data_IF_490507517080
#
_entry.id   IF_490507517080
#
_cell.length_a   1.000
_cell.length_b   1.000
_cell.length_c   1.000
_cell.angle_alpha   90.00
_cell.angle_beta   90.00
_cell.angle_gamma   90.00
#
_symmetry.space_group_name_H-M   'P 1'
#
loop_
_entity.id
_entity.type
_entity.pdbx_description
1 polymer ?
#
# COMPACT_ATOMS: atom_id res chain seq x y z
N UNK A 1 -45.08 -2.74 -11.54
CA UNK A 1 -43.99 -2.51 -11.06
C UNK A 1 -43.26 -1.96 -12.39
N UNK A 2 -43.82 -0.45 -12.57
CA UNK A 2 -42.85 0.21 -13.74
C UNK A 2 -41.54 -0.69 -14.19
N UNK A 3 -40.84 -0.55 -15.67
CA UNK A 3 -39.22 -1.17 -15.56
C UNK A 3 -38.11 -0.28 -14.99
N UNK A 4 -38.38 1.03 -14.96
CA UNK A 4 -37.59 2.10 -14.68
C UNK A 4 -37.38 1.52 -13.02
N UNK A 5 -38.73 1.43 -11.90
CA UNK A 5 -38.52 0.68 -10.53
C UNK A 5 -38.46 -0.74 -10.70
N UNK A 6 -38.37 -1.60 -11.70
CA UNK A 6 -37.52 -2.84 -11.52
C UNK A 6 -35.89 -2.97 -11.62
N UNK A 7 -35.57 -2.19 -12.36
CA UNK A 7 -33.80 -1.52 -12.66
C UNK A 7 -33.74 -1.33 -11.89
N UNK A 8 -34.00 -0.62 -11.09
CA UNK A 8 -33.63 -0.07 -9.63
C UNK A 8 -33.76 -0.94 -8.58
N UNK A 9 -34.54 -1.73 -8.07
CA UNK A 9 -34.71 -2.64 -7.40
C UNK A 9 -33.61 -3.74 -7.86
N UNK A 10 -33.73 -4.43 -8.94
CA UNK A 10 -32.68 -5.07 -9.02
C UNK A 10 -30.94 -4.82 -9.38
N UNK A 11 -30.80 -3.27 -9.14
CA UNK A 11 -29.82 -2.79 -8.93
C UNK A 11 -28.87 -2.44 -7.47
N UNK A 12 -30.22 -2.29 -6.54
CA UNK A 12 -29.90 -2.51 -5.03
C UNK A 12 -29.79 -4.12 -4.58
N UNK A 13 -30.19 -4.85 -5.05
CA UNK A 13 -30.28 -6.37 -4.73
C UNK A 13 -29.01 -6.94 -5.16
N UNK A 14 -28.22 -6.24 -6.17
CA UNK A 14 -27.11 -6.99 -7.34
C UNK A 14 -26.26 -6.06 -5.82
N UNK A 15 -26.21 -4.96 -5.53
CA UNK A 15 -25.34 -4.42 -4.65
C UNK A 15 -25.15 -5.37 -3.63
N UNK A 16 -26.48 -5.58 -3.20
CA UNK A 16 -26.15 -6.54 -1.72
C UNK A 16 -25.32 -7.75 -1.61
N UNK A 17 -25.78 -8.21 -2.95
CA UNK A 17 -25.19 -9.71 -3.18
C UNK A 17 -23.58 -9.21 -3.60
N UNK A 18 -23.44 -8.37 -4.00
CA UNK A 18 -21.66 -8.06 -4.27
C UNK A 18 -21.08 -7.83 -3.43
N UNK A 19 -21.98 -7.06 -1.76
CA UNK A 19 -21.28 -7.09 -0.61
C UNK A 19 -21.19 -8.21 0.22
N UNK A 20 -21.41 -9.36 -0.57
CA UNK A 20 -21.50 -10.83 0.57
C UNK A 20 -20.15 -11.75 -0.47
N UNK A 21 -20.02 -10.89 -1.29
CA UNK A 21 -18.91 -12.08 -2.61
C UNK A 21 -17.58 -12.43 -1.99
N UNK A 22 -17.30 -11.11 -1.14
CA UNK A 22 -15.67 -11.20 -0.46
C UNK A 22 -15.74 -12.61 0.31
N UNK A 23 -17.33 -12.43 1.09
CA UNK A 23 -17.37 -13.15 2.56
C UNK A 23 -17.12 -14.66 1.62
N UNK A 24 -18.17 -15.06 0.66
CA UNK A 24 -18.46 -16.38 -0.09
C UNK A 24 -17.33 -17.21 -0.92
N UNK A 25 -16.30 -15.20 -1.49
CA UNK A 25 -15.04 -16.29 -1.87
C UNK A 25 -13.98 -16.98 -0.65
N UNK A 26 -14.02 -15.86 0.34
CA UNK A 26 -13.14 -16.94 1.40
C UNK A 26 -13.63 -18.05 2.02
N UNK A 27 -15.27 -18.52 2.05
CA UNK A 27 -15.60 -19.20 2.82
C UNK A 27 -14.73 -20.66 1.69
N UNK A 28 -14.96 -20.40 0.41
CA UNK A 28 -14.66 -20.91 -0.80
C UNK A 28 -13.41 -21.93 -0.64
N UNK A 29 -12.75 -20.87 -0.47
CA UNK A 29 -10.97 -20.58 -0.65
C UNK A 29 -10.75 -21.79 0.40
N UNK A 30 -11.21 -21.78 1.69
CA UNK A 30 -11.22 -22.35 2.80
C UNK A 30 -9.67 -21.49 3.61
N UNK A 31 -9.50 -20.38 3.19
CA UNK A 31 -8.52 -20.15 3.74
C UNK A 31 -8.71 -20.15 5.46
N UNK A 32 -7.47 -20.07 6.48
CA UNK A 32 -7.97 -20.23 7.62
C UNK A 32 -8.05 -19.46 8.36
N UNK A 33 -9.17 -18.51 8.39
CA UNK A 33 -9.22 -17.32 8.98
C UNK A 33 -9.11 -17.48 10.97
N UNK A 34 -8.46 -16.62 10.69
CA UNK A 34 -8.15 -15.97 12.56
C UNK A 34 -9.84 -15.35 13.11
N UNK A 35 -10.12 -15.92 13.86
CA UNK A 35 -11.41 -15.70 14.95
C UNK A 35 -11.66 -13.33 14.17
N UNK A 36 -10.41 -12.84 14.07
CA UNK A 36 -10.85 -11.49 14.34
C UNK A 36 -10.62 -11.13 12.98
N UNK A 37 -10.27 -11.74 11.87
CA UNK A 37 -10.72 -11.20 10.08
C UNK A 37 -12.12 -11.84 9.83
N UNK A 38 -12.72 -13.13 10.13
CA UNK A 38 -14.09 -13.53 9.95
C UNK A 38 -14.73 -11.86 10.55
N UNK A 39 -14.37 -11.51 11.94
CA UNK A 39 -15.52 -10.86 12.43
C UNK A 39 -14.86 -9.77 11.72
N UNK A 40 -13.83 -8.84 11.13
CA UNK A 40 -14.40 -8.15 10.24
C UNK A 40 -14.40 -7.95 9.35
N UNK A 41 -14.80 -9.15 8.35
CA UNK A 41 -15.12 -9.44 7.15
C UNK A 41 -16.60 -9.53 7.26
N UNK A 42 -16.99 -10.05 8.37
CA UNK A 42 -18.57 -9.98 8.64
C UNK A 42 -19.07 -8.32 8.91
N UNK A 43 -18.24 -7.88 10.25
CA UNK A 43 -18.74 -6.60 9.82
C UNK A 43 -18.61 -5.42 9.09
N UNK A 44 -17.79 -5.40 8.09
CA UNK A 44 -18.08 -4.87 6.71
C UNK A 44 -19.05 -5.32 5.87
N UNK A 45 -19.01 -6.56 5.65
CA UNK A 45 -20.36 -7.53 5.09
C UNK A 45 -22.06 -7.07 4.80
N UNK A 46 -22.15 -7.41 6.41
CA UNK A 46 -23.55 -7.24 6.94
C UNK A 46 -24.02 -5.98 6.96
N UNK A 47 -23.70 -4.96 6.82
CA UNK A 47 -23.96 -3.83 6.98
C UNK A 47 -24.56 -3.55 6.03
N UNK A 48 -23.09 -3.71 4.96
CA UNK A 48 -23.55 -3.39 3.22
C UNK A 48 -24.90 -3.59 2.95
N UNK A 49 -25.14 -5.54 3.08
CA UNK A 49 -25.36 -6.26 2.69
C UNK A 49 -27.31 -5.60 3.34
N UNK A 50 -27.13 -5.40 4.51
CA UNK A 50 -28.44 -5.11 5.03
C UNK A 50 -29.05 -3.33 4.50
N UNK A 51 -28.04 -2.70 4.50
CA UNK A 51 -28.24 -1.55 3.78
C UNK A 51 -28.78 -1.41 2.11
N UNK A 52 -28.52 -2.00 1.19
CA UNK A 52 -28.92 -2.11 -0.17
C UNK A 52 -29.98 -3.36 0.27
N UNK A 53 -30.45 -4.32 0.28
CA UNK A 53 -31.83 -5.30 1.03
C UNK A 53 -32.65 -4.17 1.21
N UNK A 54 -32.19 -3.35 2.37
CA UNK A 54 -33.63 -2.24 2.71
C UNK A 54 -33.97 -1.47 1.78
N UNK A 55 -32.81 -0.54 1.03
CA UNK A 55 -33.78 0.19 -0.65
C UNK A 55 -34.13 -0.63 -0.93
N UNK A 56 -34.17 -2.02 -1.24
CA UNK A 56 -34.43 -3.00 -2.59
C UNK A 56 -35.78 -3.04 -1.66
N UNK A 57 -35.94 -3.56 -0.64
CA UNK A 57 -37.41 -3.17 0.29
C UNK A 57 -38.34 -1.97 0.50
N UNK A 58 -37.66 -1.07 0.17
CA UNK A 58 -38.24 0.34 0.09
C UNK A 58 -38.74 0.79 -1.13
N UNK A 59 -38.37 0.27 -2.46
CA UNK A 59 -38.73 0.71 -3.54
C UNK A 59 -39.53 -0.28 -4.02
N UNK A 60 -39.28 -1.89 -3.44
CA UNK A 60 -40.58 -2.62 -3.58
C UNK A 60 -41.59 -2.42 -2.73
N UNK A 61 -41.58 -1.48 -1.42
CA UNK A 61 -42.90 -1.22 -0.87
C UNK A 61 -43.84 0.36 -1.60
N UNK A 62 -42.80 0.81 -2.26
CA UNK A 62 -43.29 2.10 -2.79
C UNK A 62 -43.17 3.30 -2.51
N UNK A 63 -41.82 3.25 -1.72
CA UNK A 63 -41.62 3.89 -0.55
C UNK A 63 -40.02 4.73 -0.94
N UNK A 64 -40.76 5.53 -2.25
CA UNK A 64 -39.49 6.76 -2.68
C UNK A 64 -38.52 7.28 -2.21
N UNK A 65 -38.70 7.67 -1.06
CA UNK A 65 -38.13 8.80 -0.32
C UNK A 65 -37.10 7.99 0.43
N UNK A 66 -37.52 6.54 0.95
CA UNK A 66 -36.65 5.61 1.29
C UNK A 66 -35.68 5.36 0.91
N UNK A 67 -35.51 5.13 -0.19
CA UNK A 67 -34.74 4.68 -1.26
C UNK A 67 -33.73 5.41 -1.87
N UNK A 68 -34.33 7.31 -1.71
CA UNK A 68 -33.95 7.85 -2.85
C UNK A 68 -32.72 8.91 -1.84
N UNK A 69 -33.21 8.94 -0.53
CA UNK A 69 -32.46 9.90 0.23
C UNK A 69 -31.21 9.40 1.29
N UNK A 70 -31.10 7.86 1.36
CA UNK A 70 -30.45 7.40 2.05
C UNK A 70 -28.92 7.06 1.04
N UNK A 71 -29.25 6.87 -0.44
CA UNK A 71 -28.82 6.28 -1.19
C UNK A 71 -27.87 7.35 -1.78
N UNK A 72 -28.91 8.53 -2.58
CA UNK A 72 -28.21 10.44 -2.85
C UNK A 72 -27.21 10.77 -1.62
N UNK A 73 -27.54 10.51 -0.53
CA UNK A 73 -26.30 10.76 0.79
C UNK A 73 -24.97 9.66 1.01
N UNK A 74 -25.12 8.49 0.72
CA UNK A 74 -24.11 7.51 0.72
C UNK A 74 -23.18 7.60 -0.93
N UNK A 75 -23.86 8.30 -1.95
CA UNK A 75 -23.59 8.26 -3.25
C UNK A 75 -22.17 9.47 -2.82
N UNK A 76 -23.04 10.62 -2.55
CA UNK A 76 -22.47 12.18 -2.34
C UNK A 76 -21.08 11.98 -1.52
N UNK A 77 -21.27 10.63 -0.36
CA UNK A 77 -20.14 10.44 0.75
C UNK A 77 -18.57 9.64 -0.15
N UNK A 78 -19.35 8.80 -1.15
CA UNK A 78 -18.15 8.28 -1.87
C UNK A 78 -17.34 8.77 -3.32
N UNK A 79 -18.63 9.80 -3.76
CA UNK A 79 -18.27 11.03 -4.55
C UNK A 79 -17.17 12.02 -3.83
N UNK A 80 -17.05 12.37 -2.91
CA UNK A 80 -16.21 13.48 -1.93
C UNK A 80 -14.55 12.42 -1.57
N UNK A 81 -15.03 11.17 -1.21
CA UNK A 81 -13.84 10.27 -0.76
C UNK A 81 -12.77 10.18 -2.19
N UNK A 82 -13.63 9.85 -3.11
CA UNK A 82 -12.75 9.60 -4.25
C UNK A 82 -11.93 10.84 -4.72
N UNK A 83 -12.89 12.22 -4.91
CA UNK A 83 -12.45 13.38 -4.98
C UNK A 83 -11.08 13.51 -3.95
N UNK A 84 -11.08 13.04 -3.01
CA UNK A 84 -9.97 13.36 -2.02
C UNK A 84 -8.66 12.77 -2.58
N UNK A 85 -8.87 11.01 -3.06
CA UNK A 85 -8.29 10.30 -2.88
C UNK A 85 -7.59 11.63 -4.60
N UNK A 86 -8.34 11.99 -5.57
CA UNK A 86 -7.66 12.10 -6.78
C UNK A 86 -6.86 13.44 -6.46
N UNK A 87 -7.40 14.46 -5.17
CA UNK A 87 -6.46 15.57 -4.96
C UNK A 87 -5.54 15.27 -4.20
N UNK A 88 -5.26 13.84 -3.41
CA UNK A 88 -3.91 13.35 -2.82
C UNK A 88 -2.92 12.68 -3.79
N UNK A 89 -3.84 11.90 -4.91
CA UNK A 89 -2.69 11.10 -5.35
C UNK A 89 -2.97 11.45 -6.79
N UNK A 90 -3.40 12.59 -7.57
CA UNK A 90 -3.30 12.99 -9.11
C UNK A 90 -4.86 12.95 -9.80
N UNK A 91 -4.53 13.51 -10.46
CA UNK A 91 -5.95 12.75 -11.59
C UNK A 91 -5.56 11.76 -12.77
N UNK A 92 -5.24 10.41 -12.41
CA UNK A 92 -4.68 9.65 -12.98
C UNK A 92 -6.04 9.24 -13.90
N UNK A 93 -6.11 8.72 -15.05
CA UNK A 93 -7.45 8.01 -15.74
C UNK A 93 -8.21 6.75 -15.43
N UNK A 94 -7.57 6.12 -14.04
CA UNK A 94 -8.16 5.32 -13.93
C UNK A 94 -8.90 6.03 -12.52
N UNK A 95 -8.20 6.93 -11.39
CA UNK A 95 -9.02 7.88 -10.81
C UNK A 95 -10.40 8.31 -11.18
N UNK A 96 -10.14 9.17 -12.43
CA UNK A 96 -11.09 9.88 -13.35
C UNK A 96 -12.26 9.06 -13.50
N UNK A 97 -12.03 8.05 -13.68
CA UNK A 97 -12.85 6.95 -14.56
C UNK A 97 -13.84 5.86 -13.25
N UNK A 98 -12.84 5.79 -12.45
CA UNK A 98 -13.72 5.75 -10.96
C UNK A 98 -14.61 6.38 -10.20
N UNK A 99 -13.99 8.08 -10.54
CA UNK A 99 -14.85 8.80 -9.47
C UNK A 99 -16.41 9.11 -10.92
N UNK A 100 -15.85 8.88 -12.05
CA UNK A 100 -17.54 8.98 -12.96
C UNK A 100 -18.30 7.63 -12.80
N UNK A 101 -17.48 6.84 -12.52
CA UNK A 101 -18.51 5.55 -12.95
C UNK A 101 -19.10 5.31 -11.13
N UNK A 102 -18.56 5.62 -10.16
CA UNK A 102 -19.33 6.05 -8.95
C UNK A 102 -20.06 7.18 -8.80
N UNK A 103 -20.12 8.91 -9.50
CA UNK A 103 -21.41 9.47 -9.82
C UNK A 103 -22.24 9.05 -10.46
N UNK A 104 -22.28 8.11 -11.67
CA UNK A 104 -22.96 7.70 -12.41
C UNK A 104 -24.06 6.48 -11.92
N UNK A 105 -23.19 5.64 -11.06
CA UNK A 105 -24.07 4.56 -10.36
C UNK A 105 -24.95 5.35 -9.32
N UNK A 106 -24.57 6.46 -8.71
CA UNK A 106 -25.69 7.27 -8.01
C UNK A 106 -26.31 7.87 -8.40
N UNK A 107 -26.16 8.48 -9.28
CA UNK A 107 -27.49 9.68 -10.31
C UNK A 107 -27.90 8.30 -10.85
N UNK A 108 -28.00 7.63 -11.66
CA UNK A 108 -28.80 6.85 -12.51
C UNK A 108 -29.71 6.12 -11.60
N UNK A 109 -29.44 6.06 -10.81
CA UNK A 109 -30.99 5.27 -9.68
C UNK A 109 -31.32 5.80 -9.33
N UNK A 110 -31.58 7.09 -9.03
CA UNK A 110 -32.40 8.05 -8.40
C UNK A 110 -32.76 8.97 -10.03
N UNK A 111 -32.40 9.07 -11.06
CA UNK A 111 -33.00 9.58 -12.00
C UNK A 111 -33.86 8.61 -12.41
N UNK A 112 -33.75 7.35 -12.72
CA UNK A 112 -34.96 6.28 -13.14
C UNK A 112 -35.81 5.89 -11.97
N UNK A 113 -35.96 6.72 -10.77
CA UNK A 113 -37.03 6.53 -9.67
C UNK A 113 -37.66 8.11 -9.75
N UNK A 114 -37.12 9.12 -10.30
CA UNK A 114 -37.78 9.68 -10.79
C UNK A 114 -38.63 10.44 -11.69
N UNK A 115 -38.68 9.91 -13.12
CA UNK A 115 -39.37 9.28 -14.36
C UNK A 115 -40.79 9.30 -13.97
N UNK A 116 -41.46 9.58 -14.82
CA UNK A 116 -43.06 9.88 -14.86
C UNK A 116 -43.40 8.49 -14.30
N UNK A 117 -43.09 7.62 -15.50
CA UNK A 117 -43.57 6.21 -15.34
C UNK A 117 -43.40 5.75 -13.57
N UNK A 118 -42.31 5.69 -12.86
CA UNK A 118 -41.89 5.60 -11.76
C UNK A 118 -43.04 6.44 -10.76
N UNK A 119 -42.82 7.87 -10.80
CA UNK A 119 -44.16 8.39 -9.94
C UNK A 119 -45.26 7.81 -9.83
N UNK A 120 -45.78 7.67 -10.85
CA UNK A 120 -47.52 6.81 -10.81
C UNK A 120 -47.54 5.66 -10.07
N UNK A 121 -46.32 4.85 -9.96
CA UNK A 121 -45.93 3.43 -9.29
C UNK A 121 -46.14 4.06 -7.56
N UNK A 122 -45.36 4.57 -7.16
CA UNK A 122 -44.91 5.69 -5.56
C UNK A 122 -46.39 6.19 -5.13
N UNK A 123 -47.22 6.57 -6.13
CA UNK A 123 -48.55 7.56 -5.91
C UNK A 123 -49.57 6.65 -5.68
N UNK A 124 -49.48 5.40 -5.54
CA UNK A 124 -50.42 4.22 -5.34
C UNK A 124 -50.86 3.83 -4.15
N UNK A 125 -49.39 3.79 -3.33
CA UNK A 125 -48.90 3.28 -1.97
C UNK A 125 -49.50 4.85 -1.30
N UNK A 126 -50.25 4.53 0.08
CA UNK A 126 -50.49 5.43 1.11
C UNK A 126 -49.57 6.11 1.98
N UNK A 127 -49.88 8.03 1.84
CA UNK A 127 -48.16 8.22 2.65
C UNK A 127 -48.06 7.70 3.81
N UNK A 128 -47.46 7.29 4.45
CA UNK A 128 -46.54 6.93 5.87
C UNK A 128 -46.36 7.92 6.35
N UNK A 129 -47.05 8.56 7.71
CA UNK A 129 -46.91 9.55 8.50
C UNK A 129 -45.12 9.30 9.26
N UNK A 130 -44.85 8.12 9.46
CA UNK A 130 -43.81 7.99 9.81
C UNK A 130 -41.87 7.94 8.73
N UNK A 131 -42.16 8.67 8.12
CA UNK A 131 -40.98 8.47 6.98
C UNK A 131 -39.37 9.02 7.66
N UNK A 132 -39.45 9.59 8.64
CA UNK A 132 -37.96 9.81 9.43
C UNK A 132 -37.41 8.71 10.15
N UNK A 133 -37.58 8.19 10.36
CA UNK A 133 -38.19 7.05 11.97
C UNK A 133 -37.16 5.79 10.81
N UNK A 134 -37.58 5.43 9.92
CA UNK A 134 -37.01 4.22 8.87
C UNK A 134 -36.00 4.93 8.01
N UNK A 135 -35.45 5.75 7.57
CA UNK A 135 -34.74 6.62 7.02
C UNK A 135 -33.31 6.88 8.05
N UNK A 136 -33.65 7.36 8.84
CA UNK A 136 -32.94 7.20 10.30
C UNK A 136 -31.70 5.98 10.34
N UNK A 137 -32.70 4.95 10.33
CA UNK A 137 -32.30 3.66 10.42
C UNK A 137 -31.47 3.38 9.43
N UNK A 138 -32.00 3.53 8.37
CA UNK A 138 -31.23 2.72 7.01
C UNK A 138 -29.86 4.13 7.06
N UNK A 139 -29.93 4.60 7.06
CA UNK A 139 -28.84 5.83 7.23
C UNK A 139 -27.88 5.52 8.83
N UNK A 140 -28.35 5.26 9.92
CA UNK A 140 -27.42 4.68 10.95
C UNK A 140 -27.02 3.34 10.78
N UNK A 141 -27.87 2.30 9.95
CA UNK A 141 -27.06 1.07 9.76
C UNK A 141 -25.82 1.59 8.38
N UNK A 142 -25.63 2.49 7.73
CA UNK A 142 -24.89 2.90 6.78
C UNK A 142 -24.01 3.50 7.60
N UNK A 143 -23.88 4.72 8.32
CA UNK A 143 -22.99 5.15 8.94
C UNK A 143 -22.24 4.14 9.77
N UNK A 144 -23.03 3.30 10.63
CA UNK A 144 -22.07 2.05 11.55
C UNK A 144 -21.33 1.17 10.51
N UNK A 145 -22.01 0.98 9.46
CA UNK A 145 -21.19 0.14 8.78
C UNK A 145 -20.06 0.82 8.19
N UNK A 146 -20.36 1.69 7.69
CA UNK A 146 -18.88 3.03 7.36
C UNK A 146 -18.18 3.28 8.22
N UNK A 147 -18.53 3.74 9.42
CA UNK A 147 -17.43 3.94 10.54
C UNK A 147 -16.95 2.71 10.84
N UNK A 148 -17.22 1.26 10.92
CA UNK A 148 -16.85 -0.13 11.52
C UNK A 148 -15.45 -0.41 10.54
N UNK A 149 -16.12 -0.26 8.80
CA UNK A 149 -15.47 -0.74 7.91
C UNK A 149 -14.16 0.77 7.65
N UNK A 150 -14.35 2.01 7.97
CA UNK A 150 -13.31 3.09 8.13
C UNK A 150 -12.38 2.83 8.85
N UNK A 151 -12.65 1.85 10.35
CA UNK A 151 -11.92 1.86 11.28
C UNK A 151 -10.39 1.01 10.36
N UNK A 152 -10.86 0.29 9.76
CA UNK A 152 -10.23 -0.43 8.80
C UNK A 152 -9.52 -0.22 7.65
N UNK A 153 -9.74 1.01 7.01
CA UNK A 153 -9.72 1.27 5.86
C UNK A 153 -8.99 2.81 6.35
N UNK A 154 -9.06 3.54 7.41
CA UNK A 154 -7.70 4.16 7.70
C UNK A 154 -6.87 3.31 7.99
N UNK A 155 -5.72 3.52 7.00
CA UNK A 155 -4.43 2.77 7.17
C UNK A 155 -4.18 2.63 8.43
N UNK A 156 -3.97 1.67 9.59
CA UNK A 156 -3.30 2.16 10.52
C UNK A 156 -1.73 1.94 10.29
N UNK A 157 -1.49 3.21 11.06
CA UNK A 157 0.31 3.53 10.87
C UNK A 157 1.17 2.42 10.38
N UNK A 158 0.64 1.28 11.06
CA UNK A 158 1.15 0.02 10.64
C UNK A 158 1.05 -0.37 9.31
N UNK A 159 -0.14 -0.35 8.69
CA UNK A 159 -0.59 -0.55 7.45
C UNK A 159 0.46 0.73 6.36
N UNK A 160 0.23 1.89 6.79
CA UNK A 160 0.83 2.50 5.79
C UNK A 160 2.04 2.64 5.81
N UNK A 161 3.45 1.90 7.02
CA UNK A 161 4.01 1.77 7.01
C UNK A 161 4.77 0.35 6.12
N UNK A 162 3.87 -0.68 6.10
CA UNK A 162 3.89 -1.71 5.46
C UNK A 162 3.45 -1.42 3.87
N UNK A 163 2.80 -0.78 3.59
CA UNK A 163 2.54 -0.10 1.99
C UNK A 163 3.66 0.70 1.53
N UNK A 164 4.28 1.47 2.40
CA UNK A 164 5.42 2.42 1.96
C UNK A 164 6.65 1.20 2.15
N UNK A 165 7.14 0.50 3.07
CA UNK A 165 7.91 -0.90 2.46
C UNK A 165 8.35 -1.27 1.79
N UNK A 166 7.08 -2.17 1.29
CA UNK A 166 6.86 -2.28 0.49
C UNK A 166 7.02 -2.20 -1.06
N UNK A 167 6.51 -0.45 -0.92
CA UNK A 167 6.94 0.05 -2.33
C UNK A 167 8.46 0.50 -2.58
N UNK A 168 8.82 0.73 -1.32
CA UNK A 168 10.42 0.76 -1.34
C UNK A 168 11.18 -0.42 -1.61
N UNK A 169 10.61 -1.59 -1.04
CA UNK A 169 11.36 -2.84 -1.45
C UNK A 169 11.39 -3.27 -2.86
N UNK A 170 10.26 -2.64 -3.72
CA UNK A 170 10.08 -2.65 -5.45
C UNK A 170 11.44 -1.66 -5.93
N UNK A 171 11.19 -0.78 -5.23
CA UNK A 171 12.42 -0.17 -6.17
C UNK A 171 13.36 0.04 -5.46
N UNK A 172 14.13 -1.04 -4.48
CA UNK A 172 15.84 -1.37 -4.48
C UNK A 172 15.64 -2.32 -5.49
N UNK A 173 14.68 -3.15 -5.26
CA UNK A 173 14.81 -4.36 -6.20
C UNK A 173 15.03 -3.64 -7.89
N UNK A 174 14.32 -2.73 -8.44
CA UNK A 174 14.88 -1.76 -9.46
C UNK A 174 15.62 -1.48 -9.79
N UNK A 175 16.77 -0.65 -8.68
CA UNK A 175 17.76 -0.12 -8.19
C UNK A 175 19.16 -1.21 -8.57
N UNK A 176 18.29 -2.58 -7.93
CA UNK A 176 19.75 -3.65 -8.27
C UNK A 176 19.53 -4.28 -9.66
N UNK A 177 18.43 -4.02 -10.30
CA UNK A 177 18.58 -4.34 -11.88
C UNK A 177 19.43 -3.12 -12.75
N UNK A 178 19.26 -1.83 -12.41
CA UNK A 178 20.12 -0.51 -12.80
C UNK A 178 21.69 -0.59 -12.81
N UNK A 179 22.01 -1.30 -11.31
CA UNK A 179 22.84 -1.86 -10.29
C UNK A 179 23.96 -2.67 -11.70
N UNK A 180 23.12 -3.85 -12.32
CA UNK A 180 23.46 -5.16 -12.75
C UNK A 180 23.74 -4.61 -14.37
N UNK A 181 22.95 -3.74 -14.67
CA UNK A 181 22.77 -3.03 -16.37
C UNK A 181 24.29 -2.35 -15.95
N UNK A 182 24.52 -1.42 -14.61
CA UNK A 182 25.83 -0.88 -14.67
C UNK A 182 27.27 -1.77 -14.67
N UNK A 183 27.19 -2.54 -14.00
CA UNK A 183 27.94 -4.05 -13.80
C UNK A 183 28.21 -4.73 -15.54
N UNK A 184 27.30 -4.91 -15.75
CA UNK A 184 27.36 -5.46 -17.85
C UNK A 184 27.95 -4.61 -18.21
N UNK A 185 27.53 -2.74 -18.13
CA UNK A 185 28.37 -2.22 -18.78
C UNK A 185 29.78 -2.33 -18.44
N UNK A 186 30.14 -2.41 -17.83
CA UNK A 186 31.32 -2.28 -17.18
C UNK A 186 32.36 -3.54 -17.98
N UNK A 187 32.01 -5.04 -17.67
CA UNK A 187 32.36 -5.85 -18.37
C UNK A 187 32.35 -5.86 -19.98
N UNK A 188 31.45 -5.08 -20.49
CA UNK A 188 31.52 -5.07 -22.15
C UNK A 188 32.46 -3.89 -22.56
N UNK A 189 32.88 -3.33 -21.52
CA UNK A 189 33.89 -1.85 -21.69
C UNK A 189 33.04 -0.36 -22.34
N UNK A 190 31.79 -0.62 -21.95
CA UNK A 190 31.24 0.48 -21.80
C UNK A 190 31.18 1.52 -20.86
N UNK A 191 30.45 2.71 -21.03
CA UNK A 191 30.40 3.71 -19.84
C UNK A 191 29.70 3.17 -18.29
N UNK A 192 29.99 2.65 -17.63
CA UNK A 192 29.80 2.64 -16.11
C UNK A 192 30.14 3.47 -15.20
N UNK A 193 29.01 3.53 -13.92
CA UNK A 193 29.46 4.32 -13.23
C UNK A 193 30.06 3.66 -11.72
N UNK A 194 31.19 4.43 -11.96
CA UNK A 194 32.14 3.62 -10.93
C UNK A 194 31.94 3.90 -9.85
N UNK A 195 31.92 3.45 -8.45
CA UNK A 195 31.08 3.84 -7.25
C UNK A 195 32.13 4.24 -6.53
N UNK A 196 34.04 3.67 -6.22
CA UNK A 196 34.77 4.21 -5.91
C UNK A 196 35.24 5.74 -5.79
N UNK A 197 34.69 6.92 -7.25
CA UNK A 197 35.07 7.66 -7.04
C UNK A 197 33.90 8.75 -6.87
N UNK A 198 32.98 7.76 -6.21
CA UNK A 198 31.68 8.91 -5.40
C UNK A 198 31.76 8.84 -3.80
N UNK A 199 31.61 10.40 -3.61
CA UNK A 199 31.75 10.41 -2.45
C UNK A 199 30.64 10.36 -1.18
N UNK A 200 29.34 9.92 -1.30
CA UNK A 200 28.18 9.07 -1.10
C UNK A 200 27.43 8.65 -1.65
N UNK A 201 26.26 7.39 -0.98
CA UNK A 201 25.30 6.51 -1.73
C UNK A 201 24.62 7.92 -3.12
N UNK A 202 24.50 8.86 -2.69
CA UNK A 202 23.23 10.33 -3.10
C UNK A 202 23.72 10.47 -4.59
N UNK A 203 25.39 10.49 -4.11
CA UNK A 203 25.76 10.96 -5.47
C UNK A 203 26.01 9.91 -6.91
N UNK A 204 26.15 8.44 -6.15
CA UNK A 204 26.23 7.00 -6.46
C UNK A 204 24.87 7.22 -7.23
N UNK A 205 24.11 7.06 -6.56
CA UNK A 205 22.59 6.37 -7.21
C UNK A 205 22.27 7.46 -8.30
N UNK A 206 22.39 8.79 -7.69
CA UNK A 206 21.92 9.96 -9.04
C UNK A 206 22.87 9.68 -10.39
N UNK A 207 24.03 9.79 -10.07
CA UNK A 207 24.42 9.20 -11.57
C UNK A 207 24.59 8.24 -11.81
N UNK A 208 24.08 7.27 -11.58
CA UNK A 208 23.93 5.93 -12.15
C UNK A 208 22.35 5.84 -12.61
N UNK A 209 21.15 6.78 -12.12
CA UNK A 209 19.85 6.57 -12.39
C UNK A 209 20.06 7.35 -13.62
N UNK A 210 20.63 8.56 -13.78
CA UNK A 210 20.37 9.50 -15.00
C UNK A 210 21.42 9.20 -16.15
N UNK A 211 22.44 7.84 -16.16
CA UNK A 211 22.98 7.48 -17.35
C UNK A 211 21.61 6.43 -17.51
N UNK A 212 21.26 5.18 -16.69
CA UNK A 212 20.83 3.78 -17.06
C UNK A 212 18.94 4.60 -17.39
N UNK A 213 18.75 5.61 -16.62
CA UNK A 213 16.86 5.81 -16.50
C UNK A 213 17.01 7.18 -16.75
N UNK A 214 17.28 7.92 -18.24
CA UNK A 214 17.26 9.27 -18.66
C UNK A 214 15.81 9.93 -18.47
N UNK A 215 14.89 9.45 -18.46
CA UNK A 215 13.78 9.58 -18.91
C UNK A 215 12.92 10.08 -17.48
N UNK A 216 13.47 9.51 -16.35
CA UNK A 216 13.29 9.80 -14.91
C UNK A 216 13.17 11.32 -14.53
N UNK A 217 12.34 11.59 -13.36
CA UNK A 217 12.06 13.03 -12.94
C UNK A 217 13.72 13.25 -12.04
N UNK A 218 14.25 14.66 -12.66
CA UNK A 218 15.05 14.76 -11.32
C UNK A 218 14.57 14.64 -10.12
N UNK A 219 13.59 15.36 -9.73
CA UNK A 219 13.02 15.21 -7.89
C UNK A 219 12.84 13.97 -8.19
N UNK A 220 12.54 12.85 -8.96
CA UNK A 220 12.31 11.36 -7.87
C UNK A 220 13.75 10.67 -8.05
N UNK A 221 14.47 11.08 -8.72
CA UNK A 221 16.02 10.49 -8.79
C UNK A 221 16.65 10.86 -7.27
N UNK A 222 16.63 12.18 -7.54
CA UNK A 222 17.16 12.94 -6.02
C UNK A 222 16.20 12.40 -3.99
N UNK A 223 14.88 12.10 -4.86
CA UNK A 223 14.40 11.57 -3.30
C UNK A 223 14.88 10.46 -3.28
N UNK A 224 14.87 8.98 -4.52
CA UNK A 224 14.90 7.74 -4.45
C UNK A 224 16.58 7.51 -3.76
N UNK A 225 17.41 8.35 -4.20
CA UNK A 225 19.22 8.49 -3.71
C UNK A 225 19.25 8.57 -2.64
N UNK A 226 18.40 9.38 -1.46
CA UNK A 226 18.60 9.89 -0.13
C UNK A 226 18.03 8.37 0.71
N UNK A 227 17.32 7.68 0.19
CA UNK A 227 16.70 6.86 0.76
C UNK A 227 17.83 4.92 0.91
N UNK A 228 19.10 5.37 0.48
CA UNK A 228 19.37 4.40 0.63
C UNK A 228 21.22 4.68 1.13
N UNK A 229 21.70 3.08 1.49
CA UNK A 229 22.94 3.09 1.56
C UNK A 229 23.50 1.67 0.32
N UNK A 230 24.53 1.94 -0.13
CA UNK A 230 24.57 0.86 -1.22
C UNK A 230 26.51 0.39 -1.06
N UNK A 231 26.34 -0.84 -0.77
CA UNK A 231 27.53 -1.73 -0.43
C UNK A 231 28.52 -1.93 -1.51
N UNK A 232 29.62 -1.52 -1.50
CA UNK A 232 30.95 -1.23 -2.58
C UNK A 232 31.77 -2.67 -2.51
N UNK A 233 32.23 -3.21 -3.49
CA UNK A 233 33.42 -4.29 -3.28
C UNK A 233 32.71 -5.88 -2.60
N UNK A 234 31.38 -5.73 -2.96
CA UNK A 234 30.85 -7.42 -2.00
C UNK A 234 31.54 -8.43 -3.23
N UNK A 235 31.85 -9.44 -2.08
CA UNK A 235 32.53 -10.60 -2.96
C UNK A 235 31.78 -11.07 -4.02
N UNK A 236 31.28 -11.97 -4.93
CA UNK A 236 30.58 -12.53 -5.78
C UNK A 236 29.98 -13.92 -4.85
N UNK A 237 30.73 -14.28 -4.49
CA UNK A 237 30.07 -15.43 -3.03
C UNK A 237 29.04 -15.33 -2.03
N UNK A 238 29.48 -13.67 -1.78
CA UNK A 238 28.33 -13.42 -0.77
C UNK A 238 27.19 -12.70 -1.25
N UNK A 239 26.07 -13.87 -1.84
CA UNK A 239 24.85 -13.77 -2.50
C UNK A 239 23.82 -13.21 -1.39
N UNK A 240 24.11 -13.87 -0.32
CA UNK A 240 23.01 -13.21 0.63
C UNK A 240 22.99 -11.91 1.19
N UNK A 241 24.50 -10.88 0.78
CA UNK A 241 24.90 -9.75 1.53
C UNK A 241 24.10 -9.03 1.26
N UNK A 242 23.31 -7.81 1.71
CA UNK A 242 22.73 -6.63 1.71
C UNK A 242 23.85 -6.13 0.32
N UNK A 243 23.06 -5.42 -0.50
CA UNK A 243 23.56 -4.39 -1.32
C UNK A 243 22.94 -3.01 -1.29
N UNK A 244 21.82 -2.92 -1.13
CA UNK A 244 21.05 -1.98 -0.88
C UNK A 244 20.52 -2.03 0.60
N UNK A 245 20.13 -1.02 1.37
CA UNK A 245 20.49 -0.67 2.74
C UNK A 245 19.38 0.26 2.84
N UNK A 246 17.86 0.38 3.48
CA UNK A 246 17.35 1.97 3.30
C UNK A 246 18.41 2.51 4.83
N UNK A 247 18.26 3.87 4.25
CA UNK A 247 19.63 4.99 4.86
C UNK A 247 19.24 5.47 6.50
N UNK A 248 17.92 4.49 6.99
CA UNK A 248 17.78 4.90 8.24
C UNK A 248 18.52 3.41 9.42
N UNK A 249 18.77 2.58 8.55
CA UNK A 249 20.54 1.66 9.34
C UNK A 249 21.40 2.18 9.04
N UNK A 250 22.13 1.85 10.32
CA UNK A 250 23.14 2.24 10.28
C UNK A 250 24.72 1.09 9.96
N UNK A 251 25.20 1.15 8.47
CA UNK A 251 25.93 -0.59 8.44
C UNK A 251 27.20 -0.20 8.95
N UNK A 252 27.87 0.41 9.21
CA UNK A 252 29.07 0.07 9.98
C UNK A 252 28.72 -1.02 11.17
N UNK A 253 27.46 -1.43 11.44
CA UNK A 253 27.22 -2.06 12.41
C UNK A 253 27.13 -3.58 11.60
N UNK A 254 26.90 -3.79 10.58
CA UNK A 254 27.56 -5.09 10.04
C UNK A 254 28.83 -6.11 10.56
N UNK A 255 28.98 -7.01 10.64
CA UNK A 255 30.34 -8.06 10.98
C UNK A 255 31.12 -7.92 9.72
N UNK A 256 32.47 -7.53 8.75
CA UNK A 256 32.88 -8.14 8.16
C UNK A 256 32.79 -9.64 7.68
N UNK A 257 32.71 -10.58 9.30
CA UNK A 257 32.46 -11.57 8.61
C UNK A 257 31.17 -12.46 9.35
N UNK A 258 30.47 -12.90 8.95
CA UNK A 258 29.80 -13.52 9.34
C UNK A 258 29.43 -15.50 9.11
N UNK A 259 28.97 -16.24 10.09
CA UNK A 259 29.34 -17.37 9.94
C UNK A 259 27.81 -17.87 10.42
N UNK A 260 26.63 -16.92 10.57
CA UNK A 260 25.35 -17.48 10.70
C UNK A 260 24.67 -17.59 12.59
N UNK A 261 25.91 -17.67 13.55
CA UNK A 261 25.47 -17.94 14.62
C UNK A 261 25.64 -16.69 15.49
N UNK A 262 27.17 -16.53 15.39
CA UNK A 262 28.20 -15.31 16.23
C UNK A 262 27.09 -14.20 16.67
N UNK A 263 26.74 -13.78 17.66
CA UNK A 263 26.23 -12.19 17.61
C UNK A 263 24.47 -12.48 16.92
N UNK A 264 24.02 -13.60 16.79
CA UNK A 264 22.79 -13.98 15.87
C UNK A 264 21.48 -12.63 16.38
N UNK A 265 21.37 -12.82 18.00
CA UNK A 265 20.26 -11.88 18.36
C UNK A 265 20.59 -10.53 18.45
N UNK A 266 21.66 -10.26 18.37
CA UNK A 266 22.42 -8.83 18.87
C UNK A 266 21.03 -7.98 17.69
N UNK A 267 20.65 -6.69 18.45
CA UNK A 267 19.69 -5.70 17.60
C UNK A 267 20.23 -4.77 17.11
N UNK A 268 20.22 -4.48 15.81
CA UNK A 268 20.89 -3.70 15.04
C UNK A 268 20.20 -2.19 15.50
N UNK A 269 20.88 -1.23 15.58
CA UNK A 269 20.25 0.27 15.92
C UNK A 269 20.03 1.18 14.76
N UNK A 270 18.54 1.81 14.47
CA UNK A 270 18.15 2.65 13.66
C UNK A 270 19.36 3.88 13.88
N UNK A 271 19.78 4.38 12.69
CA UNK A 271 20.34 5.72 12.15
C UNK A 271 19.89 6.85 12.58
N UNK A 272 20.11 7.78 13.45
CA UNK A 272 19.96 8.93 13.67
C UNK A 272 20.22 9.65 12.46
N UNK A 273 20.15 9.43 10.95
CA UNK A 273 20.98 10.13 10.11
C UNK A 273 19.96 11.44 9.50
N UNK A 274 20.47 12.69 9.17
CA UNK A 274 20.16 13.94 8.93
C UNK A 274 19.17 13.01 7.63
N UNK A 275 17.71 13.56 7.58
CA UNK A 275 16.83 12.83 6.53
C UNK A 275 16.38 12.01 6.47
N UNK A 276 16.76 10.86 7.63
CA UNK A 276 16.08 9.92 8.13
C UNK A 276 14.79 9.86 8.25
N UNK A 277 14.14 11.18 9.14
CA UNK A 277 12.93 11.45 9.27
C UNK A 277 11.80 11.75 8.15
N UNK A 278 12.70 12.18 6.41
CA UNK A 278 11.97 12.16 6.17
C UNK A 278 12.04 10.84 5.22
N UNK A 279 12.29 9.75 5.44
CA UNK A 279 12.10 8.21 4.84
C UNK A 279 10.63 8.06 5.04
N UNK A 280 10.01 7.69 3.90
CA UNK A 280 8.63 7.68 4.04
C UNK A 280 8.45 6.41 5.10
N UNK A 281 9.66 5.45 5.21
CA UNK A 281 9.24 4.43 6.47
C UNK A 281 9.20 4.59 7.75
N UNK A 282 10.05 6.20 8.23
CA UNK A 282 10.78 6.35 9.40
C UNK A 282 11.39 5.26 10.14
N UNK A 283 10.78 5.76 11.38
CA UNK A 283 12.27 4.40 12.37
C UNK A 283 11.23 3.20 12.89
N UNK A 284 10.44 2.70 12.07
CA UNK A 284 9.72 1.74 12.00
C UNK A 284 9.90 0.25 11.35
N UNK A 285 10.63 0.63 10.16
CA UNK A 285 10.70 -1.05 9.24
C UNK A 285 12.26 -0.48 8.35
N UNK A 286 12.86 -1.68 8.16
CA UNK A 286 14.10 -1.44 7.79
C UNK A 286 13.61 -2.07 6.18
N UNK A 287 14.42 -1.82 4.93
CA UNK A 287 14.83 -2.46 3.65
C UNK A 287 15.94 -2.97 3.50
N UNK A 288 16.24 -4.08 2.85
CA UNK A 288 17.28 -4.30 2.21
C UNK A 288 16.78 -5.28 0.78
N UNK A 289 17.79 -4.95 0.49
CA UNK A 289 18.14 -5.84 -0.89
C UNK A 289 19.05 -6.29 -1.05
N UNK A 290 19.18 -7.72 -1.41
CA UNK A 290 20.21 -9.06 -1.51
C UNK A 290 21.03 -8.80 -2.76
N UNK A 291 22.74 -9.21 -2.77
CA UNK A 291 22.76 -9.32 -4.20
C UNK A 291 22.37 -10.36 -4.72
N UNK A 292 21.45 -10.70 -4.37
CA UNK A 292 20.53 -11.99 -5.20
C UNK A 292 19.38 -11.33 -5.78
N UNK A 293 19.15 -10.01 -5.90
CA UNK A 293 18.29 -9.13 -5.83
C UNK A 293 16.96 -9.28 -5.17
N UNK A 294 16.97 -10.44 -4.06
CA UNK A 294 15.64 -10.58 -3.37
C UNK A 294 15.85 -9.26 -2.61
N UNK A 295 14.90 -8.24 -2.30
CA UNK A 295 14.31 -7.38 -1.38
C UNK A 295 13.42 -8.05 0.17
N UNK A 296 13.80 -7.63 0.66
CA UNK A 296 12.76 -8.01 2.34
C UNK A 296 12.80 -6.73 3.14
N UNK A 297 11.50 -6.81 4.03
CA UNK A 297 11.25 -5.67 5.03
C UNK A 297 11.22 -6.32 6.42
N UNK A 298 11.97 -6.11 7.14
CA UNK A 298 11.94 -6.07 8.60
C UNK A 298 11.57 -4.73 9.84
N UNK A 299 10.63 -5.31 10.23
CA UNK A 299 10.26 -4.10 11.22
C UNK A 299 11.09 -3.84 12.24
N UNK A 300 11.31 -2.82 12.60
CA UNK A 300 12.37 -2.35 13.54
C UNK A 300 12.73 -2.88 14.83
N UNK A 301 11.27 -3.36 15.51
CA UNK A 301 11.51 -3.65 16.55
C UNK A 301 11.95 -5.28 16.57
N UNK A 302 12.34 -6.11 15.63
CA UNK A 302 12.70 -7.60 15.35
C UNK A 302 14.04 -7.51 14.55
N UNK A 303 14.84 -6.00 14.17
CA UNK A 303 15.84 -5.82 13.69
C UNK A 303 16.99 -6.46 14.19
N UNK A 304 17.01 -7.84 14.04
CA UNK A 304 18.30 -8.89 14.98
C UNK A 304 19.34 -8.93 13.16
N UNK A 305 20.32 -9.05 13.71
CA UNK A 305 21.41 -9.50 12.60
C UNK A 305 21.16 -10.73 11.85
N UNK A 306 20.89 -11.89 12.39
CA UNK A 306 20.38 -13.05 11.79
C UNK A 306 19.03 -13.06 11.36
N UNK A 307 17.97 -11.60 11.03
CA UNK A 307 17.10 -11.86 10.73
C UNK A 307 17.36 -10.86 8.56
N UNK A 308 18.43 -9.96 9.18
CA UNK A 308 18.96 -9.33 8.01
C UNK A 308 20.09 -10.11 7.29
N UNK A 309 21.18 -10.54 8.18
CA UNK A 309 22.38 -11.39 7.53
C UNK A 309 21.84 -13.12 7.37
N UNK A 310 21.55 -13.12 6.02
CA UNK A 310 21.18 -14.97 5.94
C UNK A 310 22.52 -15.34 5.16
N UNK A 311 23.10 -16.69 5.72
CA UNK A 311 23.70 -17.25 5.27
C UNK A 311 25.25 -16.72 6.12
N UNK A 312 26.33 -17.39 5.61
CA UNK A 312 27.55 -17.16 5.74
C UNK A 312 28.20 -16.48 4.94
N UNK A 313 29.47 -15.57 5.49
CA UNK A 313 30.04 -14.57 4.51
C UNK A 313 31.02 -13.68 5.03
N UNK A 314 32.06 -13.12 4.06
CA UNK A 314 33.24 -12.85 4.71
C UNK A 314 33.24 -11.92 3.50
N UNK A 315 33.55 -10.70 3.93
CA UNK A 315 34.26 -9.41 3.13
C UNK A 315 35.60 -8.92 3.04
N UNK A 316 35.63 -8.66 1.36
CA UNK A 316 37.23 -8.03 1.78
C UNK A 316 37.62 -6.83 2.33
N UNK A 317 39.19 -6.35 2.55
CA UNK A 317 39.83 -5.52 3.14
C UNK A 317 39.19 -4.11 2.63
N UNK A 318 38.61 -4.62 1.34
CA UNK A 318 38.02 -3.32 0.38
C UNK A 318 36.62 -3.17 0.13
N UNK A 319 35.47 -3.64 1.34
CA UNK A 319 34.39 -3.67 1.30
C UNK A 319 33.69 -2.69 2.06
N UNK A 320 33.11 -1.58 1.62
CA UNK A 320 32.60 -0.53 2.11
C UNK A 320 30.72 -0.17 1.79
N UNK A 321 30.52 0.79 2.67
CA UNK A 321 29.18 1.37 2.29
C UNK A 321 29.09 2.40 1.55
N UNK A 322 28.51 2.94 0.50
CA UNK A 322 28.42 4.27 0.89
C UNK A 322 26.77 4.71 1.60
N UNK A 323 27.03 5.66 2.19
CA UNK A 323 26.14 5.83 2.75
C UNK A 323 25.67 7.65 2.47
N UNK A 324 24.64 7.95 2.71
CA UNK A 324 24.14 9.07 2.63
C UNK A 324 24.77 10.68 2.95
N UNK A 325 25.67 10.18 4.10
CA UNK A 325 26.54 10.77 4.51
C UNK A 325 28.22 10.64 4.10
N UNK A 326 28.50 9.82 3.72
CA UNK A 326 29.88 9.23 3.30
C UNK A 326 30.24 7.83 3.74
N UNK A 327 31.25 7.41 3.02
CA UNK A 327 31.91 6.01 2.92
C UNK A 327 32.07 5.54 4.44
N UNK A 328 31.31 4.60 5.19
CA UNK A 328 31.35 3.47 6.21
C UNK A 328 32.06 2.01 5.88
N UNK A 329 32.85 1.68 6.82
CA UNK A 329 33.36 0.38 6.44
C UNK A 329 32.38 -0.51 7.50
N UNK A 330 32.02 -1.77 7.42
CA UNK A 330 31.77 -2.54 8.34
C UNK A 330 32.88 -3.32 9.29
N UNK A 331 32.07 -2.86 10.61
CA UNK A 331 32.86 -3.40 11.65
C UNK A 331 33.43 -4.47 11.62
N UNK A 332 35.09 -4.16 12.07
CA UNK A 332 35.78 -6.02 11.85
C UNK A 332 35.55 -6.91 13.04
N UNK A 333 35.39 -7.69 12.75
CA UNK A 333 35.19 -8.93 13.80
C UNK A 333 36.35 -8.47 14.68
N UNK A 334 35.67 -8.39 16.38
CA UNK A 334 36.56 -8.21 17.51
C UNK A 334 37.00 -10.15 17.18
N UNK A 335 38.68 -9.90 16.76
CA UNK A 335 39.11 -11.10 17.35
C UNK A 335 39.44 -11.92 18.49
N UNK A 336 37.91 -12.64 18.50
CA UNK A 336 37.78 -13.55 20.28
C UNK A 336 39.59 -14.17 20.35
N UNK A 337 40.22 -13.57 20.91
CA UNK A 337 41.47 -14.05 21.56
C UNK A 337 41.20 -15.10 22.23
#
# INVERSE_FOLDING_TARGET
>A
MPWSVKIVWWWYLTLACAGCVPLVFCLVKGDPFGRGELFQLLAGTAPWAAYFSGLALAVRRGRRGWATVPYGVAGLLMIMIGWEAVLRYGLSLKNGLALFAAAAATIFPIALLHLPSSKGWFQRWPRQKRLGVGCGWLFGVFVVGFLVASIDFWPSEAGVIAARSSAMARRGSNLFCVLAENELARQSGGFWVDPTTCSNSVEFIEKLLAQHRPDEKAEWIQQEAHQWSVAVNVPESATNFPVFVSANLDPSQFPRVWNGVTDADRKLELAQLPGADELRIGKKAVVIVRKSGAASVHKAKYCQIKFILNGSYELGEDAYFLTPAGKVRPKGTARVK
#
